data_IF_224041409094
#
_entry.id   IF_224041409094
#
_cell.length_a   1.000
_cell.length_b   1.000
_cell.length_c   1.000
_cell.angle_alpha   90.00
_cell.angle_beta   90.00
_cell.angle_gamma   90.00
#
_symmetry.space_group_name_H-M   'P 1'
#
loop_
_entity.id
_entity.type
_entity.pdbx_description
1 polymer ?
#
# COMPACT_ATOMS: atom_id res chain seq x y z
N UNK A 1 43.99 40.48 36.13
CA UNK A 1 43.53 39.72 34.44
C UNK A 1 42.85 38.59 34.46
N UNK A 2 43.03 38.01 36.03
CA UNK A 2 41.98 37.07 35.75
C UNK A 2 40.52 37.26 36.22
N UNK A 3 40.35 38.53 36.88
CA UNK A 3 38.63 38.97 37.21
C UNK A 3 37.52 39.01 35.96
N UNK A 4 38.84 39.73 35.17
CA UNK A 4 37.71 40.25 33.76
C UNK A 4 37.42 39.39 32.77
N UNK A 5 38.53 37.94 32.90
CA UNK A 5 38.21 36.67 32.00
C UNK A 5 36.67 35.60 32.66
N UNK A 6 36.88 36.34 34.17
CA UNK A 6 35.76 35.43 34.44
C UNK A 6 34.42 36.07 34.02
N UNK A 7 33.89 37.49 34.01
CA UNK A 7 32.92 38.06 33.75
C UNK A 7 32.60 38.23 32.34
N UNK A 8 32.72 38.26 31.48
CA UNK A 8 32.87 38.15 29.96
C UNK A 8 32.62 36.51 30.09
N UNK A 9 33.08 35.51 30.53
CA UNK A 9 32.45 34.26 30.65
C UNK A 9 31.01 33.76 30.90
N UNK A 10 30.72 34.60 32.69
CA UNK A 10 29.37 34.90 32.80
C UNK A 10 28.57 35.96 32.34
N UNK A 11 28.67 36.73 31.49
CA UNK A 11 28.09 37.53 30.79
C UNK A 11 27.90 36.62 29.47
N UNK A 12 28.27 36.02 28.79
CA UNK A 12 28.31 34.93 27.49
C UNK A 12 26.99 34.02 27.85
N UNK A 13 27.21 33.70 29.07
CA UNK A 13 26.40 32.63 29.85
C UNK A 13 24.92 32.56 29.94
N UNK A 14 24.99 34.03 30.63
CA UNK A 14 23.97 34.91 30.73
C UNK A 14 23.16 34.99 29.31
N UNK A 15 23.82 35.43 28.24
CA UNK A 15 23.15 35.82 26.96
C UNK A 15 22.64 34.44 26.38
N UNK A 16 23.15 33.53 26.20
CA UNK A 16 23.05 32.33 25.98
C UNK A 16 21.69 31.75 26.26
N UNK A 17 21.27 31.61 27.67
CA UNK A 17 20.58 31.03 28.52
C UNK A 17 19.19 31.95 28.08
N UNK A 18 19.44 33.61 28.40
CA UNK A 18 18.21 34.39 27.87
C UNK A 18 17.75 34.42 26.82
N UNK A 19 18.28 34.00 25.76
CA UNK A 19 17.80 33.67 23.75
C UNK A 19 17.29 32.51 23.91
N UNK A 20 17.77 31.17 24.73
CA UNK A 20 17.26 30.40 25.04
C UNK A 20 15.79 30.06 25.71
N UNK A 21 15.28 30.59 26.55
CA UNK A 21 14.70 31.19 27.57
C UNK A 21 13.33 31.89 26.06
N UNK A 22 13.87 32.85 25.11
CA UNK A 22 12.68 33.23 24.66
C UNK A 22 12.55 31.93 23.66
N UNK A 23 13.13 31.51 23.01
CA UNK A 23 13.35 30.58 21.79
C UNK A 23 11.97 28.93 22.71
N UNK A 24 12.06 29.14 23.69
CA UNK A 24 11.16 28.30 24.24
C UNK A 24 9.94 28.84 24.73
N UNK A 25 9.42 30.51 24.47
CA UNK A 25 8.40 31.33 24.78
C UNK A 25 8.05 31.37 26.33
N UNK A 26 9.25 30.90 26.78
CA UNK A 26 9.26 31.37 28.57
C UNK A 26 9.63 32.88 28.77
N UNK A 27 9.81 33.51 27.98
CA UNK A 27 10.28 35.21 28.02
C UNK A 27 9.50 35.59 26.85
N UNK A 28 8.70 36.51 27.00
CA UNK A 28 8.23 37.26 25.83
C UNK A 28 8.90 38.43 24.89
N UNK A 29 9.82 39.45 25.67
CA UNK A 29 10.90 39.64 24.78
C UNK A 29 11.85 40.51 25.61
N UNK A 30 13.18 40.86 24.77
CA UNK A 30 14.17 41.05 25.82
C UNK A 30 14.50 42.82 26.56
N UNK A 31 13.28 43.34 26.10
CA UNK A 31 13.54 44.57 26.69
C UNK A 31 13.40 45.14 28.34
N UNK A 32 13.38 44.25 29.42
CA UNK A 32 13.76 44.57 30.58
C UNK A 32 15.06 43.71 31.19
N UNK A 33 16.09 44.31 30.37
CA UNK A 33 17.42 43.34 31.07
C UNK A 33 17.00 43.70 32.81
N UNK A 34 16.73 44.50 33.35
CA UNK A 34 16.46 44.00 34.65
C UNK A 34 15.37 42.69 35.41
N UNK A 35 14.54 42.42 34.60
CA UNK A 35 13.55 41.32 35.02
C UNK A 35 14.72 39.86 35.32
N UNK A 36 15.28 39.64 33.69
CA UNK A 36 16.14 38.26 33.44
C UNK A 36 17.63 38.28 34.07
N UNK A 37 18.26 39.65 34.82
CA UNK A 37 19.09 39.53 35.31
C UNK A 37 18.60 39.02 36.85
N UNK A 38 17.83 40.13 37.26
CA UNK A 38 17.07 39.46 38.73
C UNK A 38 16.39 37.49 38.90
N UNK A 39 16.24 37.48 37.68
CA UNK A 39 15.48 36.11 37.73
C UNK A 39 17.06 34.68 37.86
N UNK A 40 17.84 35.41 37.04
CA UNK A 40 19.00 34.48 36.93
C UNK A 40 20.21 34.95 37.98
N UNK A 41 19.97 35.90 39.15
CA UNK A 41 21.00 36.05 40.16
C UNK A 41 20.03 35.23 41.47
N UNK A 42 19.36 34.60 41.18
CA UNK A 42 18.90 33.58 42.15
C UNK A 42 19.50 32.48 42.10
N UNK A 43 20.53 32.05 40.73
CA UNK A 43 21.00 30.85 40.78
C UNK A 43 22.53 31.24 40.44
N UNK A 44 23.35 30.14 41.22
CA UNK A 44 24.78 29.95 41.36
C UNK A 44 25.24 29.91 40.14
N UNK A 45 26.93 29.51 40.55
CA UNK A 45 27.64 30.09 38.62
C UNK A 45 27.31 28.79 38.27
N UNK A 46 27.61 27.53 39.09
CA UNK A 46 27.60 26.18 38.74
C UNK A 46 26.21 25.79 38.11
N UNK A 47 25.25 26.25 38.92
CA UNK A 47 23.86 25.98 37.92
C UNK A 47 23.63 26.42 36.84
N UNK A 48 24.32 27.96 36.54
CA UNK A 48 24.38 28.68 35.52
C UNK A 48 25.11 27.52 34.35
N UNK A 49 26.25 27.18 34.86
CA UNK A 49 27.04 26.19 33.61
C UNK A 49 26.23 25.09 33.39
N UNK A 50 25.47 24.38 34.26
CA UNK A 50 24.51 23.34 34.22
C UNK A 50 23.35 23.35 33.11
N UNK A 51 22.66 24.81 32.89
CA UNK A 51 21.65 25.25 32.18
C UNK A 51 22.73 25.07 30.91
N UNK A 52 23.13 26.22 30.76
CA UNK A 52 24.38 26.29 29.42
C UNK A 52 24.74 25.05 28.80
N UNK A 53 24.86 24.02 29.24
CA UNK A 53 25.30 22.76 28.77
C UNK A 53 24.14 21.86 28.36
N UNK A 54 23.27 22.26 28.95
CA UNK A 54 21.52 21.93 28.92
C UNK A 54 20.97 22.37 27.28
N UNK A 55 21.42 23.60 27.12
CA UNK A 55 20.79 24.19 25.98
C UNK A 55 21.91 23.97 24.77
N UNK A 56 22.94 23.98 25.33
CA UNK A 56 24.17 23.57 24.05
C UNK A 56 23.75 22.57 23.04
N UNK A 57 22.69 21.22 23.88
CA UNK A 57 22.96 19.90 23.18
C UNK A 57 21.14 19.86 22.79
N UNK A 58 20.72 21.18 22.38
CA UNK A 58 19.51 21.21 22.01
C UNK A 58 19.45 22.27 21.06
N UNK A 59 20.47 22.26 20.09
CA UNK A 59 19.87 23.35 19.05
C UNK A 59 19.05 22.19 17.90
N UNK A 60 18.07 22.39 17.62
CA UNK A 60 17.73 21.61 16.50
C UNK A 60 17.69 22.57 15.05
N UNK A 61 17.87 21.05 14.29
CA UNK A 61 17.20 21.66 12.85
C UNK A 61 15.91 21.59 12.44
N UNK A 62 15.70 22.41 12.02
CA UNK A 62 14.18 22.67 11.77
C UNK A 62 13.27 22.18 10.71
N UNK A 63 13.09 21.22 11.45
CA UNK A 63 11.19 20.31 11.25
C UNK A 63 10.77 20.49 12.43
N UNK A 64 9.69 20.83 12.53
CA UNK A 64 8.63 20.94 13.65
C UNK A 64 7.51 19.56 13.36
N UNK A 65 6.81 18.60 13.95
CA UNK A 65 6.08 19.28 15.25
C UNK A 65 5.59 17.99 15.67
N UNK A 66 5.71 18.06 17.18
CA UNK A 66 5.09 17.54 17.84
C UNK A 66 5.04 15.90 18.27
N UNK A 67 5.00 16.03 20.07
CA UNK A 67 5.98 14.83 20.78
C UNK A 67 4.52 14.46 22.43
N UNK A 68 3.82 14.11 22.69
CA UNK A 68 3.22 13.80 23.48
C UNK A 68 3.45 12.27 23.86
N UNK A 69 3.97 12.61 25.42
CA UNK A 69 4.68 11.76 26.23
C UNK A 69 3.52 11.05 27.44
N UNK A 70 3.18 9.98 27.36
CA UNK A 70 2.65 9.11 28.33
C UNK A 70 3.66 8.59 29.08
N UNK A 71 3.59 9.20 30.33
CA UNK A 71 4.50 7.85 31.55
C UNK A 71 3.36 7.55 32.16
N UNK A 72 3.24 5.87 32.19
CA UNK A 72 2.54 5.26 32.94
C UNK A 72 3.24 3.97 33.91
N UNK A 73 3.29 4.32 34.97
CA UNK A 73 3.58 3.61 36.63
C UNK A 73 2.72 2.23 36.24
N UNK A 74 3.81 1.07 36.25
CA UNK A 74 2.97 -0.09 36.01
C UNK A 74 2.64 -0.60 37.30
N UNK A 75 1.40 -1.34 37.30
CA UNK A 75 0.74 -2.73 37.72
C UNK A 75 1.27 -4.08 37.35
N UNK A 76 1.62 -4.98 37.67
CA UNK A 76 1.87 -6.31 37.48
C UNK A 76 0.64 -7.11 37.41
N UNK A 77 -0.28 -7.13 36.18
CA UNK A 77 -1.68 -8.14 36.07
C UNK A 77 -2.03 -7.56 34.91
N UNK A 78 -2.47 -6.66 34.09
CA UNK A 78 -3.40 -6.25 33.20
C UNK A 78 -2.56 -6.71 31.73
N UNK A 79 -3.53 -7.61 30.90
CA UNK A 79 -3.56 -7.25 29.31
C UNK A 79 -3.42 -5.34 29.03
N UNK A 80 -2.43 -5.28 27.97
CA UNK A 80 -1.99 -3.67 27.92
C UNK A 80 -2.35 -3.14 26.32
N UNK A 81 -3.53 -2.44 26.55
CA UNK A 81 -3.51 -1.81 24.94
C UNK A 81 -2.46 -0.91 25.07
N UNK A 82 -2.26 -0.71 23.64
CA UNK A 82 -1.19 0.52 23.10
C UNK A 82 -1.97 1.38 21.94
N UNK A 83 -2.31 2.59 23.15
CA UNK A 83 -3.04 3.85 22.08
C UNK A 83 -1.68 3.92 20.82
N UNK A 84 -2.39 4.39 19.67
CA UNK A 84 -1.70 5.56 18.66
C UNK A 84 -1.80 6.54 19.09
N UNK A 85 -0.90 7.80 18.94
CA UNK A 85 -1.59 9.30 18.97
C UNK A 85 -2.60 9.54 18.78
N UNK A 86 -3.47 8.90 18.20
CA UNK A 86 -5.31 9.52 17.94
C UNK A 86 -5.87 8.78 18.64
N UNK A 87 -5.61 7.62 19.99
CA UNK A 87 -6.23 6.79 20.81
C UNK A 87 -6.82 5.44 20.12
N UNK A 88 -6.91 5.36 19.25
CA UNK A 88 -6.59 3.69 18.73
C UNK A 88 -6.18 2.85 19.13
N UNK A 89 -6.81 1.73 19.38
CA UNK A 89 -5.49 0.63 20.47
C UNK A 89 -5.19 -0.47 18.69
N UNK A 90 -4.32 -0.57 18.56
CA UNK A 90 -3.67 -1.47 17.16
C UNK A 90 -3.29 -2.81 17.68
N UNK A 91 -3.48 -2.83 18.87
CA UNK A 91 -2.88 -4.35 19.50
C UNK A 91 -3.39 -4.83 21.07
N UNK A 92 -3.47 -6.12 21.03
CA UNK A 92 -3.12 -6.53 22.84
C UNK A 92 -1.57 -7.49 22.73
N UNK A 93 -1.42 -6.92 23.69
CA UNK A 93 0.28 -7.43 24.03
C UNK A 93 -0.30 -8.70 25.58
N UNK A 94 0.19 -9.49 24.93
CA UNK A 94 0.11 -10.68 26.20
C UNK A 94 0.86 -10.66 26.83
N UNK A 95 0.42 -10.95 28.62
CA UNK A 95 0.10 -10.67 29.83
C UNK A 95 1.46 -11.46 30.21
N UNK A 96 2.55 -10.57 30.97
CA UNK A 96 4.05 -10.92 30.96
C UNK A 96 5.32 -10.23 30.26
N UNK A 97 4.63 -9.87 28.97
CA UNK A 97 6.12 -8.86 27.69
C UNK A 97 6.57 -7.91 28.65
N UNK A 98 7.95 -7.73 28.82
CA UNK A 98 8.48 -7.19 29.50
C UNK A 98 8.97 -6.13 28.75
N UNK A 99 8.50 -4.51 28.46
CA UNK A 99 9.00 -3.77 27.24
C UNK A 99 10.12 -3.29 28.01
N UNK A 100 11.45 -3.03 27.26
CA UNK A 100 12.01 -1.69 27.66
C UNK A 100 13.06 -0.84 26.43
N UNK A 101 12.57 0.04 26.89
CA UNK A 101 12.94 1.26 26.13
C UNK A 101 14.33 1.59 25.42
N UNK A 102 14.70 1.33 24.28
CA UNK A 102 15.79 1.51 23.30
C UNK A 102 15.44 2.77 23.25
N UNK A 103 16.87 3.27 23.06
CA UNK A 103 17.29 4.67 22.73
C UNK A 103 16.49 5.07 21.64
N UNK A 104 16.87 6.36 21.31
CA UNK A 104 16.19 7.11 20.27
C UNK A 104 16.13 7.14 18.58
N UNK A 105 16.53 6.04 18.26
CA UNK A 105 17.03 5.29 16.82
C UNK A 105 16.51 4.39 16.19
N UNK A 106 15.48 3.42 17.13
CA UNK A 106 15.20 2.37 16.82
C UNK A 106 13.49 1.64 17.89
N UNK A 107 12.51 1.63 17.15
CA UNK A 107 11.41 0.99 17.77
C UNK A 107 10.79 0.88 16.62
N UNK A 108 9.76 -0.38 15.90
CA UNK A 108 8.97 -1.23 16.67
C UNK A 108 9.07 -3.12 16.71
N UNK A 109 8.89 -3.85 17.54
CA UNK A 109 8.36 -5.14 16.81
C UNK A 109 7.23 -5.58 16.72
N UNK A 110 6.85 -6.35 15.44
CA UNK A 110 5.69 -7.56 15.45
C UNK A 110 5.84 -8.70 16.03
N UNK A 111 5.12 -9.28 16.74
CA UNK A 111 5.31 -10.62 17.25
C UNK A 111 4.19 -11.41 16.64
N UNK A 112 4.40 -12.46 15.29
CA UNK A 112 3.40 -13.51 15.27
C UNK A 112 3.72 -14.27 15.78
N UNK A 113 2.00 -15.04 16.78
CA UNK A 113 2.33 -16.57 17.30
C UNK A 113 2.00 -17.65 15.60
N UNK A 114 3.69 -18.62 15.39
CA UNK A 114 3.92 -19.34 14.82
C UNK A 114 2.23 -20.96 15.52
N UNK A 115 1.53 -21.20 14.42
CA UNK A 115 0.47 -21.50 14.43
C UNK A 115 1.19 -23.42 15.01
N UNK A 116 2.61 -23.54 14.61
CA UNK A 116 3.23 -24.64 14.39
C UNK A 116 4.55 -25.03 15.08
N UNK A 117 4.74 -24.32 16.04
CA UNK A 117 5.81 -24.43 16.93
C UNK A 117 4.87 -25.18 18.39
N UNK A 118 5.41 -26.36 19.07
CA UNK A 118 5.36 -26.47 20.45
C UNK A 118 6.43 -25.49 21.43
N UNK A 119 5.63 -24.25 21.71
CA UNK A 119 6.63 -23.32 22.23
C UNK A 119 6.16 -21.85 21.45
N UNK A 120 6.86 -21.03 22.06
CA UNK A 120 6.81 -19.28 21.24
C UNK A 120 8.48 -19.53 20.67
N UNK A 121 8.46 -19.44 19.42
CA UNK A 121 9.47 -18.86 18.74
C UNK A 121 9.76 -17.82 18.19
N UNK A 122 10.37 -16.67 18.17
CA UNK A 122 10.69 -15.51 18.13
C UNK A 122 11.60 -14.94 17.27
N UNK A 123 11.63 -14.13 16.19
CA UNK A 123 11.96 -13.86 15.27
C UNK A 123 12.42 -11.99 15.68
N UNK A 124 13.62 -11.76 15.05
CA UNK A 124 14.23 -10.24 15.56
C UNK A 124 14.01 -9.77 14.00
N UNK A 125 13.26 -8.55 14.40
CA UNK A 125 13.55 -7.39 12.82
C UNK A 125 13.34 -6.28 13.50
N UNK A 126 13.88 -5.40 12.45
CA UNK A 126 13.98 -3.96 13.01
C UNK A 126 13.06 -3.02 12.13
N UNK A 127 12.19 -2.12 12.50
CA UNK A 127 11.71 -1.13 11.48
C UNK A 127 12.29 0.49 11.82
N UNK A 128 12.09 1.18 10.97
CA UNK A 128 13.00 2.30 11.04
C UNK A 128 12.10 3.42 11.90
N UNK A 129 12.05 4.35 12.84
CA UNK A 129 10.62 5.37 12.81
C UNK A 129 10.77 6.09 11.50
N UNK A 130 11.06 6.38 10.25
CA UNK A 130 10.53 6.64 9.32
C UNK A 130 10.00 6.11 8.53
N UNK A 131 9.81 4.31 8.37
CA UNK A 131 9.38 3.81 8.05
C UNK A 131 7.92 3.74 8.74
N UNK A 132 7.76 4.22 9.99
CA UNK A 132 6.29 3.92 10.78
C UNK A 132 5.72 5.10 10.02
N UNK A 133 6.62 6.58 10.34
CA UNK A 133 6.02 7.57 10.08
C UNK A 133 4.97 7.55 8.68
N UNK A 134 6.15 7.18 7.62
CA UNK A 134 5.72 6.65 6.54
C UNK A 134 4.48 6.28 5.96
N UNK A 135 4.07 5.31 7.04
CA UNK A 135 2.96 4.76 6.86
C UNK A 135 1.82 5.01 7.96
N UNK A 136 2.03 5.95 9.01
CA UNK A 136 1.51 6.61 9.71
C UNK A 136 0.98 7.99 9.74
N UNK A 137 1.31 8.38 8.72
CA UNK A 137 1.01 9.66 8.35
C UNK A 137 -0.37 9.44 7.22
N UNK A 138 -1.13 8.52 7.37
CA UNK A 138 -2.09 8.21 6.61
C UNK A 138 -3.29 9.14 7.26
N UNK A 139 -3.99 10.17 6.43
CA UNK A 139 -4.67 11.38 6.77
C UNK A 139 -5.69 10.90 7.28
N UNK A 140 -6.61 11.35 8.81
CA UNK A 140 -7.78 10.88 8.98
C UNK A 140 -8.90 11.78 7.90
N UNK A 141 -9.65 11.06 7.52
CA UNK A 141 -10.32 11.11 6.53
C UNK A 141 -11.37 12.62 6.87
N UNK A 142 -10.75 13.85 6.55
CA UNK A 142 -11.68 14.77 5.64
C UNK A 142 -12.59 14.33 4.46
N UNK A 143 -14.01 14.27 5.08
CA UNK A 143 -14.72 13.88 4.12
C UNK A 143 -14.38 14.70 2.63
N UNK A 144 -13.62 13.93 2.19
CA UNK A 144 -13.62 14.55 0.53
C UNK A 144 -15.01 13.87 -0.11
N UNK A 145 -15.92 14.27 -0.78
CA UNK A 145 -17.00 14.22 -1.73
C UNK A 145 -16.12 13.88 -3.16
N UNK A 146 -16.45 12.56 -2.96
CA UNK A 146 -15.64 11.64 -4.16
C UNK A 146 -16.78 11.69 -5.22
N UNK A 147 -16.65 12.01 -6.44
CA UNK A 147 -17.73 11.84 -7.43
C UNK A 147 -16.52 10.72 -8.53
N UNK A 148 -17.28 10.18 -9.21
CA UNK A 148 -16.54 9.48 -10.48
C UNK A 148 -15.80 9.86 -10.98
N UNK A 149 -14.54 8.96 -11.37
CA UNK A 149 -13.10 9.97 -12.18
C UNK A 149 -12.39 10.55 -10.91
N UNK A 150 -12.64 10.93 -9.97
CA UNK A 150 -11.80 11.44 -8.88
C UNK A 150 -10.53 10.67 -8.77
N UNK A 151 -9.49 11.18 -8.49
CA UNK A 151 -8.09 10.39 -8.57
C UNK A 151 -7.76 10.72 -6.55
N UNK A 152 -7.44 10.14 -6.05
CA UNK A 152 -6.80 10.33 -4.61
C UNK A 152 -6.21 9.41 -3.94
N UNK A 153 -5.68 9.07 -2.53
CA UNK A 153 -4.27 8.35 -2.05
C UNK A 153 -5.34 9.21 -0.85
N UNK A 154 -5.39 7.70 0.13
CA UNK A 154 -5.65 8.24 1.68
C UNK A 154 -3.97 8.56 2.50
N UNK A 155 -3.09 7.68 1.52
CA UNK A 155 -1.67 8.01 2.33
C UNK A 155 -0.56 7.93 1.40
N UNK A 156 0.54 7.87 1.61
CA UNK A 156 1.89 7.71 1.30
C UNK A 156 1.77 6.21 0.79
N UNK A 157 1.41 5.53 1.89
CA UNK A 157 1.59 3.99 1.80
C UNK A 157 0.49 3.66 0.58
N UNK A 158 -0.51 4.09 0.52
CA UNK A 158 -1.57 3.89 -0.13
C UNK A 158 -1.30 4.04 -1.24
N UNK A 159 -2.07 2.85 -2.46
CA UNK A 159 -2.16 3.03 -3.98
C UNK A 159 -2.81 4.12 -3.92
N UNK A 160 -2.68 4.94 -5.24
CA UNK A 160 -3.54 5.76 -6.45
C UNK A 160 -4.88 5.04 -6.57
N UNK A 161 -5.80 5.70 -5.92
CA UNK A 161 -7.43 5.31 -6.40
C UNK A 161 -7.78 6.12 -7.26
N UNK A 162 -8.80 5.49 -7.99
CA UNK A 162 -9.72 6.38 -8.89
C UNK A 162 -11.32 5.96 -8.63
N UNK A 163 -12.39 6.90 -8.63
CA UNK A 163 -13.61 6.52 -7.92
C UNK A 163 -14.28 5.84 -9.67
N UNK A 164 -14.69 4.65 -10.04
CA UNK A 164 -15.15 3.49 -10.77
C UNK A 164 -16.88 4.39 -10.81
N UNK A 165 -17.80 4.80 -11.68
CA UNK A 165 -18.95 4.83 -11.62
C UNK A 165 -19.70 3.93 -11.03
N UNK A 166 -21.16 3.99 -10.52
CA UNK A 166 -21.94 2.82 -10.72
C UNK A 166 -22.73 2.80 -12.24
N UNK A 167 -22.91 1.81 -12.36
CA UNK A 167 -24.22 1.22 -13.74
C UNK A 167 -24.12 0.37 -13.85
N UNK A 168 -24.13 -0.61 -15.33
CA UNK A 168 -24.61 -1.76 -15.41
C UNK A 168 -23.83 -2.08 -16.57
N UNK A 169 -23.39 -3.48 -16.85
CA UNK A 169 -23.25 -4.07 -18.08
C UNK A 169 -22.95 -5.54 -18.34
N UNK A 170 -22.83 -5.71 -19.61
CA UNK A 170 -23.12 -7.15 -20.00
C UNK A 170 -21.31 -8.56 -19.74
N UNK A 171 -21.20 -8.70 -18.20
CA UNK A 171 -20.58 -9.80 -18.09
C UNK A 171 -20.25 -10.94 -18.79
N UNK A 172 -18.88 -11.80 -19.17
CA UNK A 172 -18.86 -12.57 -19.93
C UNK A 172 -18.92 -11.96 -21.70
N UNK A 173 -18.00 -13.49 -22.16
CA UNK A 173 -18.09 -13.12 -23.82
C UNK A 173 -19.35 -13.84 -24.84
N UNK A 174 -19.76 -13.29 -25.93
CA UNK A 174 -20.90 -14.05 -26.62
C UNK A 174 -19.98 -15.20 -27.54
N UNK A 175 -20.89 -15.93 -27.67
CA UNK A 175 -20.04 -17.54 -28.14
C UNK A 175 -19.59 -17.57 -29.59
N UNK A 176 -19.76 -16.34 -30.18
CA UNK A 176 -19.00 -16.17 -31.36
C UNK A 176 -17.93 -15.38 -31.42
N UNK A 177 -17.21 -15.05 -29.66
CA UNK A 177 -16.13 -14.34 -29.72
C UNK A 177 -15.04 -14.84 -29.93
N UNK A 178 -13.50 -14.50 -30.82
CA UNK A 178 -12.26 -15.05 -31.21
C UNK A 178 -11.77 -15.32 -29.88
N UNK A 179 -11.53 -16.59 -29.89
CA UNK A 179 -10.63 -17.34 -28.24
C UNK A 179 -11.40 -17.30 -27.24
N UNK A 180 -12.57 -17.38 -27.08
CA UNK A 180 -13.23 -17.51 -25.96
C UNK A 180 -13.16 -18.67 -25.56
N UNK A 181 -13.09 -18.61 -23.87
CA UNK A 181 -12.82 -19.70 -23.15
C UNK A 181 -14.42 -20.33 -22.69
N UNK A 182 -14.40 -21.56 -22.20
CA UNK A 182 -15.64 -22.04 -22.44
C UNK A 182 -16.66 -22.07 -21.04
N UNK A 183 -15.55 -21.01 -19.78
CA UNK A 183 -16.14 -20.97 -18.32
C UNK A 183 -16.44 -19.39 -18.46
N UNK A 184 -16.37 -18.53 -19.80
CA UNK A 184 -17.12 -17.23 -20.02
C UNK A 184 -18.48 -16.87 -20.00
N UNK A 185 -19.74 -17.60 -20.08
CA UNK A 185 -20.54 -17.74 -20.09
C UNK A 185 -21.53 -18.59 -19.29
N UNK A 186 -22.94 -17.97 -19.57
CA UNK A 186 -23.77 -17.48 -20.34
C UNK A 186 -23.25 -16.03 -20.13
N UNK A 187 -23.66 -15.01 -21.33
CA UNK A 187 -23.32 -13.79 -20.93
C UNK A 187 -24.44 -13.30 -20.09
N UNK A 188 -24.20 -12.06 -18.72
CA UNK A 188 -25.57 -12.24 -18.26
C UNK A 188 -25.01 -10.39 -17.41
N UNK A 189 -26.16 -10.06 -17.60
CA UNK A 189 -26.44 -8.67 -16.78
C UNK A 189 -26.15 -8.18 -15.59
N UNK A 190 -25.13 -7.53 -14.76
CA UNK A 190 -24.17 -6.85 -13.81
C UNK A 190 -24.57 -5.70 -13.70
N UNK A 191 -25.28 -5.07 -12.18
CA UNK A 191 -25.28 -4.01 -12.25
C UNK A 191 -24.31 -3.65 -10.72
N UNK A 192 -23.34 -2.40 -10.82
CA UNK A 192 -22.75 -2.02 -10.15
C UNK A 192 -23.93 -1.40 -9.34
N UNK A 193 -24.46 -1.43 -8.41
CA UNK A 193 -25.23 -0.52 -7.87
C UNK A 193 -25.08 1.02 -6.98
N UNK A 194 -23.50 0.81 -6.44
CA UNK A 194 -22.50 2.02 -6.00
C UNK A 194 -21.29 2.22 -6.83
N UNK A 195 -20.71 3.22 -6.57
CA UNK A 195 -19.43 3.56 -6.93
C UNK A 195 -18.68 3.20 -6.03
N UNK A 196 -17.69 2.94 -6.04
CA UNK A 196 -16.52 2.15 -5.82
C UNK A 196 -14.76 2.72 -6.48
N UNK A 197 -13.94 3.21 -5.82
CA UNK A 197 -12.68 3.06 -5.81
C UNK A 197 -12.05 2.27 -5.77
N UNK A 198 -11.32 2.22 -7.14
CA UNK A 198 -10.47 0.67 -7.64
C UNK A 198 -9.04 1.23 -7.69
N UNK A 199 -7.80 0.66 -7.93
CA UNK A 199 -6.40 1.22 -7.52
C UNK A 199 -6.23 1.88 -9.06
N UNK A 200 -5.46 3.01 -9.39
CA UNK A 200 -5.23 3.36 -11.31
C UNK A 200 -4.01 2.36 -11.55
N UNK A 201 -3.70 1.40 -10.77
CA UNK A 201 -2.46 0.77 -11.53
C UNK A 201 -2.74 -0.63 -10.39
N UNK A 202 -2.26 -1.90 -10.63
CA UNK A 202 -1.88 -2.61 -9.88
C UNK A 202 -0.93 -2.27 -8.73
N UNK A 203 -1.30 -3.10 -7.55
CA UNK A 203 -0.16 -2.76 -6.43
C UNK A 203 1.18 -2.91 -6.60
N UNK A 204 1.90 -1.84 -6.22
CA UNK A 204 3.22 -1.87 -7.15
C UNK A 204 4.66 -2.85 -5.81
N UNK A 205 5.65 -2.98 -6.24
CA UNK A 205 6.67 -3.53 -4.98
C UNK A 205 6.79 -2.49 -4.04
N UNK A 206 6.78 -1.46 -4.23
CA UNK A 206 7.45 -0.21 -3.48
C UNK A 206 5.81 -0.53 -2.58
N UNK A 207 5.03 -0.49 -2.33
CA UNK A 207 3.61 -0.61 -1.76
C UNK A 207 3.26 -1.60 -1.26
N UNK A 208 3.81 -2.84 -1.47
CA UNK A 208 4.41 -4.13 -1.17
C UNK A 208 4.84 -4.17 0.04
N UNK A 209 5.89 -3.48 -0.45
CA UNK A 209 7.10 -3.53 0.84
C UNK A 209 7.31 -2.58 1.89
N UNK A 210 6.48 -1.49 1.83
CA UNK A 210 5.55 -0.92 2.85
C UNK A 210 4.74 -2.14 3.74
N UNK A 211 4.32 -3.00 3.13
CA UNK A 211 3.66 -4.04 4.24
C UNK A 211 4.42 -4.78 4.56
N UNK A 212 5.39 -5.10 4.22
CA UNK A 212 6.53 -5.91 4.50
C UNK A 212 7.13 -5.70 5.72
N UNK A 213 7.80 -4.09 5.46
CA UNK A 213 8.32 -3.22 6.48
C UNK A 213 7.90 -3.03 7.76
N UNK A 214 5.84 -3.08 7.53
CA UNK A 214 5.80 -2.98 8.57
C UNK A 214 4.56 -4.19 9.36
N UNK A 215 5.35 -4.86 8.55
CA UNK A 215 5.13 -7.07 9.42
C UNK A 215 4.14 -7.41 8.85
N UNK A 216 2.92 -6.64 7.64
CA UNK A 216 1.56 -6.90 7.19
C UNK A 216 1.69 -8.15 6.13
N UNK A 217 2.50 -8.22 5.42
CA UNK A 217 2.96 -9.24 4.87
C UNK A 217 3.59 -10.18 4.63
N UNK A 218 4.31 -10.50 5.90
CA UNK A 218 5.16 -11.35 6.40
C UNK A 218 6.61 -11.12 5.81
N UNK A 219 7.34 -12.02 5.97
CA UNK A 219 9.16 -11.66 5.76
C UNK A 219 9.39 -12.15 4.63
N UNK A 220 8.62 -12.76 3.78
CA UNK A 220 9.02 -13.87 2.84
C UNK A 220 8.63 -13.24 1.76
N UNK A 221 9.82 -12.03 1.33
CA UNK A 221 9.98 -11.57 -0.14
C UNK A 221 9.65 -12.00 -1.89
N UNK A 222 8.77 -11.19 -2.53
CA UNK A 222 8.32 -12.30 -3.71
C UNK A 222 8.92 -11.64 -4.75
N UNK A 223 9.75 -12.47 -4.99
CA UNK A 223 10.74 -12.34 -5.89
C UNK A 223 10.45 -11.62 -7.43
N UNK A 224 11.16 -10.58 -7.83
CA UNK A 224 10.78 -9.32 -8.61
C UNK A 224 11.58 -9.54 -10.51
N UNK A 225 11.62 -11.10 -10.21
CA UNK A 225 12.81 -11.32 -11.65
C UNK A 225 13.73 -10.96 -11.83
N UNK A 226 14.41 -9.90 -11.14
CA UNK A 226 15.49 -9.20 -11.26
C UNK A 226 15.30 -7.95 -12.41
N UNK A 227 14.04 -7.63 -12.59
CA UNK A 227 13.24 -6.25 -12.71
C UNK A 227 13.66 -5.25 -11.74
N UNK A 228 13.97 -5.69 -11.22
CA UNK A 228 13.78 -4.70 -10.04
C UNK A 228 12.42 -4.74 -9.48
N UNK A 229 11.81 -3.30 -8.20
CA UNK A 229 10.95 -3.10 -7.37
C UNK A 229 10.57 -1.59 -7.78
N UNK A 230 9.99 -0.86 -6.71
CA UNK A 230 9.76 0.36 -6.66
C UNK A 230 8.49 0.04 -7.77
N UNK A 231 8.04 0.90 -8.67
CA UNK A 231 7.07 0.93 -9.43
C UNK A 231 6.69 -0.09 -10.29
N UNK A 232 7.18 -1.67 -10.56
CA UNK A 232 6.99 -2.61 -11.09
C UNK A 232 5.59 -2.97 -10.10
N UNK A 233 4.68 -4.03 -10.60
CA UNK A 233 3.64 -4.10 -10.05
C UNK A 233 4.55 -5.23 -9.34
N UNK A 234 3.75 -5.71 -7.87
CA UNK A 234 4.02 -7.07 -7.23
C UNK A 234 3.38 -8.83 -7.70
N UNK A 235 4.01 -9.52 -8.21
CA UNK A 235 3.85 -10.08 -8.41
C UNK A 235 4.40 -11.48 -7.58
N UNK A 236 4.53 -13.08 -7.37
CA UNK A 236 5.09 -14.07 -7.42
C UNK A 236 4.32 -14.18 -5.75
N UNK A 237 2.85 -14.14 -5.82
CA UNK A 237 2.26 -13.82 -4.17
C UNK A 237 1.10 -14.39 -4.67
N UNK A 238 0.70 -15.23 -3.78
CA UNK A 238 -0.73 -16.10 -3.50
C UNK A 238 -1.63 -15.42 -3.03
N UNK A 239 -3.16 -15.84 -3.06
CA UNK A 239 -4.22 -15.34 -3.06
C UNK A 239 -4.29 -14.65 -1.34
N UNK A 240 -3.85 -16.14 -0.31
CA UNK A 240 -3.74 -15.73 1.11
C UNK A 240 -3.12 -14.06 1.52
N UNK A 241 -1.45 -14.05 0.86
CA UNK A 241 -0.68 -13.25 0.61
C UNK A 241 -1.09 -11.97 0.04
N UNK A 242 -2.19 -11.65 -0.77
CA UNK A 242 -3.01 -10.43 -1.34
C UNK A 242 -3.99 -10.42 -0.54
N UNK A 243 -4.60 -11.44 0.56
CA UNK A 243 -5.70 -11.39 1.47
C UNK A 243 -5.12 -10.55 2.61
N UNK A 244 -3.28 -10.87 3.05
CA UNK A 244 -2.86 -9.96 4.15
C UNK A 244 -2.63 -8.48 3.98
N UNK A 245 -2.07 -7.98 2.67
CA UNK A 245 -1.80 -6.85 1.92
C UNK A 245 -3.10 -6.16 1.98
N UNK A 246 -4.69 -6.65 1.68
CA UNK A 246 -5.84 -5.83 1.65
C UNK A 246 -6.28 -5.14 3.17
N UNK A 247 -6.00 -6.31 3.78
CA UNK A 247 -6.58 -6.16 5.46
C UNK A 247 -5.08 -5.28 6.04
N UNK A 248 -3.92 -5.61 6.03
CA UNK A 248 -2.74 -4.46 6.24
C UNK A 248 -3.54 -2.81 6.13
N UNK A 249 -3.70 -2.67 4.66
CA UNK A 249 -4.10 -1.73 3.94
C UNK A 249 -5.50 -0.66 4.46
N UNK A 250 -6.46 -1.63 4.73
CA UNK A 250 -7.39 -0.52 5.56
C UNK A 250 -7.01 -0.91 6.88
N UNK A 251 -6.29 -1.77 7.90
CA UNK A 251 -6.04 -1.42 8.80
C UNK A 251 -5.04 0.14 8.89
N UNK A 252 -4.27 0.35 8.39
CA UNK A 252 -3.26 1.54 8.06
C UNK A 252 -4.06 2.72 8.53
N UNK A 253 -5.53 2.64 7.02
CA UNK A 253 -5.79 4.07 6.07
C UNK A 253 -7.13 4.10 6.88
N UNK A 254 -7.33 2.93 7.79
CA UNK A 254 -8.57 2.88 8.76
C UNK A 254 -10.17 2.89 7.27
N UNK A 255 -10.10 2.88 6.41
CA UNK A 255 -10.81 2.42 5.07
C UNK A 255 -11.20 0.80 4.98
N UNK A 256 -11.89 0.42 4.19
CA UNK A 256 -12.45 -0.40 3.91
C UNK A 256 -12.04 -0.74 2.27
N UNK A 257 -10.70 -1.61 2.56
CA UNK A 257 -10.07 -2.30 1.50
C UNK A 257 -10.44 -3.49 1.09
N UNK A 258 -10.02 -3.60 -0.10
CA UNK A 258 -10.89 -5.52 -0.56
C UNK A 258 -10.33 -5.86 -1.95
N UNK A 259 -10.28 -7.00 -2.32
CA UNK A 259 -9.71 -7.19 -3.38
C UNK A 259 -11.04 -6.94 -4.17
N UNK A 260 -11.03 -6.41 -5.53
CA UNK A 260 -11.87 -6.60 -6.59
C UNK A 260 -12.72 -7.53 -6.54
N UNK A 261 -13.98 -7.93 -6.62
CA UNK A 261 -15.23 -8.78 -7.61
C UNK A 261 -14.70 -8.82 -8.93
N UNK A 262 -14.97 -10.34 -9.67
CA UNK A 262 -14.84 -10.40 -10.58
C UNK A 262 -15.81 -10.05 -11.35
N UNK A 263 -17.07 -9.76 -11.16
CA UNK A 263 -17.72 -8.77 -11.87
C UNK A 263 -17.36 -7.31 -12.17
N UNK A 264 -16.63 -6.60 -10.62
CA UNK A 264 -16.60 -5.51 -10.62
C UNK A 264 -14.89 -5.11 -11.40
N UNK A 265 -14.10 -6.08 -11.29
CA UNK A 265 -12.85 -6.08 -12.56
C UNK A 265 -13.48 -6.25 -13.66
N UNK A 266 -14.24 -6.79 -14.14
CA UNK A 266 -14.60 -7.00 -15.81
C UNK A 266 -15.15 -5.77 -16.15
N UNK A 267 -16.51 -5.12 -15.23
CA UNK A 267 -17.21 -3.83 -15.35
C UNK A 267 -15.53 -2.78 -15.20
N UNK A 268 -14.61 -2.52 -14.48
CA UNK A 268 -13.53 -1.76 -14.59
C UNK A 268 -12.97 -1.69 -15.90
N UNK A 269 -12.30 -3.36 -16.18
CA UNK A 269 -11.99 -3.42 -17.32
C UNK A 269 -12.02 -3.23 -18.44
N UNK A 270 -13.49 -2.99 -18.79
CA UNK A 270 -14.59 -3.10 -20.10
C UNK A 270 -14.63 -1.20 -19.97
N UNK A 271 -15.07 -0.47 -18.83
CA UNK A 271 -15.10 1.15 -18.97
C UNK A 271 -15.84 1.45 -20.47
N UNK A 272 -17.52 0.32 -20.26
CA UNK A 272 -18.65 1.08 -21.48
C UNK A 272 -18.15 -0.03 -22.56
N UNK A 273 -17.15 -0.83 -23.20
CA UNK A 273 -16.83 -1.21 -24.24
C UNK A 273 -17.21 -2.55 -24.03
N UNK A 274 -17.51 -3.29 -25.37
CA UNK A 274 -17.57 -4.82 -25.46
C UNK A 274 -16.90 -5.15 -26.19
N UNK A 275 -15.67 -4.70 -26.25
CA UNK A 275 -14.10 -5.31 -26.70
C UNK A 275 -13.57 -6.18 -26.32
N UNK A 276 -12.91 -7.19 -26.95
CA UNK A 276 -12.33 -8.14 -26.04
C UNK A 276 -11.39 -7.80 -25.59
N UNK A 277 -10.88 -7.14 -26.49
CA UNK A 277 -9.69 -6.20 -25.93
C UNK A 277 -9.29 -4.57 -26.07
N UNK A 278 -8.12 -4.14 -25.32
CA UNK A 278 -7.82 -2.24 -25.79
C UNK A 278 -7.25 -2.48 -27.20
N UNK A 279 -7.02 -1.49 -27.96
CA UNK A 279 -7.18 -1.92 -29.46
C UNK A 279 -7.47 -2.45 -30.10
N UNK A 280 -8.72 -3.17 -29.96
CA UNK A 280 -9.51 -3.86 -31.13
C UNK A 280 -9.98 -2.94 -32.37
N UNK A 281 -9.21 -3.30 -33.44
CA UNK A 281 -9.21 -2.37 -34.21
C UNK A 281 -8.17 -2.40 -35.16
N UNK A 282 -7.04 -3.04 -35.19
CA UNK A 282 -6.24 -3.02 -36.21
C UNK A 282 -5.19 -4.08 -35.01
N UNK A 283 -4.31 -5.08 -35.87
CA UNK A 283 -3.22 -5.75 -35.01
C UNK A 283 -1.98 -4.80 -34.30
N UNK A 284 -1.81 -3.97 -34.99
CA UNK A 284 -0.21 -2.93 -34.79
C UNK A 284 -0.80 -2.55 -33.30
N UNK A 285 -1.67 -1.90 -32.92
CA UNK A 285 -2.27 -1.25 -31.82
C UNK A 285 -2.40 -1.44 -30.22
N UNK A 286 -2.15 -3.12 -30.12
CA UNK A 286 -2.27 -3.84 -29.26
C UNK A 286 -0.86 -3.36 -28.23
N UNK A 287 -0.11 -2.96 -28.62
CA UNK A 287 1.29 -3.02 -27.81
C UNK A 287 0.92 -1.53 -27.29
N UNK A 288 0.15 -0.39 -28.04
CA UNK A 288 0.04 0.86 -27.35
C UNK A 288 -0.36 0.81 -25.75
N UNK A 289 -1.58 -0.29 -25.82
CA UNK A 289 -2.81 -0.34 -24.75
C UNK A 289 -2.46 -1.79 -23.91
N UNK A 290 -1.45 -2.49 -24.05
CA UNK A 290 -0.60 -3.37 -23.12
C UNK A 290 0.37 -4.37 -23.34
N UNK A 291 0.54 -4.88 -22.41
CA UNK A 291 1.66 -5.41 -22.19
C UNK A 291 1.57 -7.15 -22.20
N UNK A 292 1.85 -7.99 -23.36
CA UNK A 292 1.32 -9.69 -23.30
C UNK A 292 2.71 -9.85 -24.14
N UNK A 293 2.00 -11.39 -24.46
CA UNK A 293 3.16 -12.60 -25.22
C UNK A 293 2.93 -12.05 -26.61
N UNK A 294 4.13 -10.89 -26.67
CA UNK A 294 4.90 -9.83 -27.57
C UNK A 294 6.02 -10.32 -28.66
N UNK A 295 6.51 -9.91 -29.65
CA UNK A 295 7.72 -10.02 -29.81
C UNK A 295 8.95 -9.94 -29.68
N UNK A 296 8.74 -8.79 -27.89
CA UNK A 296 10.15 -8.41 -27.41
C UNK A 296 9.82 -9.51 -26.09
N UNK A 297 8.80 -10.32 -25.61
CA UNK A 297 8.82 -10.82 -24.87
C UNK A 297 8.96 -12.86 -25.56
N UNK A 298 8.71 -13.52 -26.65
CA UNK A 298 9.30 -14.27 -26.88
C UNK A 298 11.00 -14.64 -27.26
N UNK A 299 11.78 -13.21 -26.62
CA UNK A 299 12.80 -13.09 -26.73
C UNK A 299 13.59 -14.31 -25.41
N UNK A 300 13.19 -13.80 -24.44
CA UNK A 300 12.78 -13.96 -22.72
C UNK A 300 12.24 -15.43 -22.89
N UNK A 301 11.02 -15.85 -23.35
CA UNK A 301 10.12 -17.20 -23.39
C UNK A 301 10.19 -18.19 -25.09
N UNK A 302 11.29 -18.47 -25.58
CA UNK A 302 11.24 -18.82 -27.11
C UNK A 302 10.45 -20.21 -27.00
N UNK A 303 10.24 -20.50 -25.73
CA UNK A 303 9.32 -21.92 -25.81
C UNK A 303 7.84 -22.10 -25.44
N UNK A 304 7.46 -20.89 -25.21
CA UNK A 304 5.90 -20.24 -24.99
C UNK A 304 5.50 -20.98 -26.40
N UNK A 305 5.27 -22.13 -26.38
CA UNK A 305 4.47 -22.24 -27.83
C UNK A 305 3.02 -22.15 -27.11
N UNK A 306 2.68 -21.19 -27.78
CA UNK A 306 0.98 -20.94 -28.39
C UNK A 306 0.55 -22.18 -29.29
N UNK A 307 0.05 -23.27 -28.95
CA UNK A 307 -0.58 -24.37 -30.20
C UNK A 307 -1.69 -23.70 -31.40
N UNK A 308 -1.62 -22.12 -30.78
CA UNK A 308 -3.15 -21.13 -31.24
C UNK A 308 -2.34 -20.73 -32.26
N UNK A 309 -0.62 -19.73 -32.09
CA UNK A 309 -0.58 -18.82 -33.21
C UNK A 309 -1.21 -17.28 -32.35
N UNK A 310 -1.23 -17.23 -31.09
CA UNK A 310 -1.59 -15.84 -30.53
C UNK A 310 -1.22 -14.85 -30.23
N UNK A 311 0.24 -15.04 -30.56
CA UNK A 311 1.57 -14.08 -29.94
C UNK A 311 0.73 -12.77 -30.55
N UNK A 312 0.64 -11.48 -29.80
CA UNK A 312 0.96 -10.10 -30.43
C UNK A 312 1.58 -9.89 -30.95
N UNK A 313 1.03 -9.43 -32.69
CA UNK A 313 2.29 -9.19 -33.75
C UNK A 313 2.61 -7.98 -33.70
N UNK A 314 3.21 -7.89 -32.46
CA UNK A 314 3.81 -6.15 -32.44
C UNK A 314 5.02 -6.06 -31.06
N UNK A 315 5.67 -5.39 -31.16
CA UNK A 315 6.71 -4.99 -29.80
C UNK A 315 6.42 -3.86 -29.24
N UNK A 316 5.73 -4.42 -27.86
CA UNK A 316 5.64 -3.29 -26.68
C UNK A 316 7.10 -2.77 -26.08
N UNK A 317 8.44 -3.71 -26.30
CA UNK A 317 9.57 -3.04 -25.55
C UNK A 317 10.07 -3.43 -24.01
N UNK A 318 8.47 -4.22 -23.47
CA UNK A 318 8.98 -5.06 -22.54
C UNK A 318 8.93 -6.60 -22.49
N UNK A 319 10.13 -7.31 -22.38
CA UNK A 319 10.48 -8.50 -22.17
C UNK A 319 9.85 -9.13 -21.22
N UNK A 320 9.19 -8.57 -20.00
CA UNK A 320 8.70 -9.42 -19.19
C UNK A 320 7.79 -7.96 -18.27
N UNK A 321 7.32 -8.47 -17.23
CA UNK A 321 6.48 -7.33 -16.26
C UNK A 321 6.81 -5.79 -16.53
N UNK A 322 5.86 -4.57 -17.11
CA UNK A 322 6.62 -3.20 -17.29
C UNK A 322 6.15 -2.71 -15.92
N UNK A 323 6.82 -1.45 -15.86
CA UNK A 323 6.52 -0.82 -14.92
C UNK A 323 4.82 -0.01 -14.88
N UNK A 324 4.38 -0.12 -14.11
CA UNK A 324 2.92 0.62 -13.95
C UNK A 324 2.19 1.85 -14.77
N UNK A 325 1.74 1.78 -15.65
CA UNK A 325 0.81 2.91 -16.18
C UNK A 325 1.67 2.89 -17.54
N UNK A 326 2.54 1.98 -18.03
CA UNK A 326 3.60 1.96 -19.42
C UNK A 326 2.45 2.13 -20.36
N UNK A 327 1.41 1.89 -20.67
CA UNK A 327 0.00 1.71 -20.95
C UNK A 327 -0.57 2.63 -21.65
N UNK A 328 -1.46 2.89 -22.26
CA UNK A 328 -2.96 4.16 -22.18
C UNK A 328 -3.67 3.51 -21.68
N UNK A 329 -4.32 4.37 -20.50
CA UNK A 329 -5.09 3.64 -19.45
C UNK A 329 -6.54 3.52 -20.76
N UNK A 330 -7.92 3.15 -20.09
CA UNK A 330 -8.83 2.85 -20.34
C UNK A 330 -9.98 4.07 -20.06
N UNK A 331 -11.39 4.23 -20.48
CA UNK A 331 -12.17 5.08 -21.11
C UNK A 331 -12.15 5.59 -18.78
N UNK A 332 -12.13 4.65 -17.89
CA UNK A 332 -12.44 5.06 -16.25
C UNK A 332 -11.05 5.53 -16.10
N UNK A 333 -9.69 5.63 -17.27
CA UNK A 333 -8.69 6.31 -16.21
C UNK A 333 -7.83 4.71 -15.52
N UNK A 334 -8.19 3.79 -15.54
CA UNK A 334 -7.34 2.49 -15.09
C UNK A 334 -6.50 1.90 -16.08
N UNK A 335 -5.58 2.03 -16.04
CA UNK A 335 -3.64 1.44 -16.30
C UNK A 335 -4.38 -0.17 -16.01
N UNK A 336 -3.38 -0.66 -16.98
CA UNK A 336 -2.59 -2.32 -16.99
C UNK A 336 -4.31 -3.26 -17.14
N UNK A 337 -5.13 -2.89 -17.21
CA UNK A 337 -6.58 -3.65 -16.83
C UNK A 337 -6.39 -4.87 -17.71
N UNK A 338 -5.85 -5.11 -18.81
CA UNK A 338 -5.62 -6.44 -19.73
C UNK A 338 -4.05 -6.15 -19.77
N UNK A 339 -3.12 -7.23 -19.90
CA UNK A 339 -2.18 -7.39 -19.79
C UNK A 339 -1.14 -7.24 -18.51
N UNK A 340 0.47 -6.93 -18.52
CA UNK A 340 1.47 -6.92 -17.34
C UNK A 340 1.31 -8.08 -16.55
N UNK A 341 0.48 -7.86 -15.31
CA UNK A 341 -0.02 -8.77 -14.47
C UNK A 341 -1.31 -9.16 -14.29
N UNK A 342 -1.49 -10.80 -14.04
CA UNK A 342 -2.81 -10.99 -13.88
C UNK A 342 -3.09 -10.75 -12.26
N UNK A 343 -4.55 -10.55 -12.12
CA UNK A 343 -4.79 -10.16 -10.95
C UNK A 343 -5.79 -10.63 -9.80
N UNK A 344 -5.84 -10.99 -9.18
CA UNK A 344 -6.46 -11.83 -7.95
C UNK A 344 -7.42 -11.22 -7.38
N UNK A 345 -8.39 -11.88 -7.49
CA UNK A 345 -10.10 -11.27 -7.16
C UNK A 345 -10.44 -12.53 -5.88
N UNK A 346 -11.77 -11.83 -5.57
CA UNK A 346 -12.32 -12.45 -4.41
C UNK A 346 -12.79 -13.72 -4.74
N UNK A 347 -13.13 -13.97 -5.97
CA UNK A 347 -14.11 -14.48 -6.31
C UNK A 347 -13.84 -16.11 -6.14
N UNK A 348 -14.98 -16.98 -5.62
CA UNK A 348 -14.48 -18.24 -5.87
C UNK A 348 -14.25 -18.79 -7.36
N UNK A 349 -13.97 -20.11 -7.59
CA UNK A 349 -14.08 -20.88 -8.95
C UNK A 349 -15.96 -21.28 -9.46
N UNK A 350 -16.21 -20.88 -10.21
CA UNK A 350 -17.72 -21.81 -10.88
C UNK A 350 -17.59 -22.04 -12.31
N UNK A 351 -17.59 -23.10 -12.60
CA UNK A 351 -17.26 -23.36 -14.60
C UNK A 351 -18.44 -22.66 -15.35
N UNK A 352 -19.30 -21.85 -14.97
CA UNK A 352 -20.19 -20.85 -15.80
C UNK A 352 -20.43 -19.47 -15.26
N UNK A 353 -21.49 -19.16 -15.43
CA UNK A 353 -21.90 -17.89 -15.01
C UNK A 353 -23.61 -17.99 -14.38
N UNK A 354 -24.37 -19.49 -14.51
CA UNK A 354 -25.25 -19.71 -13.88
C UNK A 354 -25.66 -19.65 -12.28
N UNK A 355 -26.63 -18.84 -12.41
CA UNK A 355 -27.05 -18.55 -10.71
C UNK A 355 -25.95 -17.31 -10.04
N UNK A 356 -25.17 -17.15 -10.92
CA UNK A 356 -24.27 -16.00 -10.33
C UNK A 356 -24.66 -14.88 -9.68
N UNK A 357 -24.31 -13.54 -8.76
CA UNK A 357 -24.53 -12.34 -8.41
C UNK A 357 -25.02 -11.17 -9.53
N UNK A 358 -25.66 -10.92 -9.69
CA UNK A 358 -26.13 -9.85 -10.71
C UNK A 358 -25.85 -8.11 -10.10
N UNK A 359 -25.20 -7.85 -8.68
CA UNK A 359 -24.99 -6.60 -8.37
C UNK A 359 -24.04 -6.24 -8.20
N UNK A 360 -22.78 -6.88 -8.75
CA UNK A 360 -21.47 -6.70 -8.63
C UNK A 360 -20.85 -7.22 -7.36
N UNK A 361 -21.01 -7.82 -6.37
CA UNK A 361 -20.76 -8.80 -5.31
C UNK A 361 -20.11 -9.71 -5.80
N UNK A 362 -19.08 -10.76 -4.66
CA UNK A 362 -18.37 -11.52 -5.37
C UNK A 362 -18.81 -12.86 -4.99
N UNK A 363 -18.58 -13.57 -6.02
CA UNK A 363 -19.64 -14.78 -5.72
C UNK A 363 -18.63 -15.78 -4.84
N UNK A 364 -18.81 -16.06 -3.61
CA UNK A 364 -18.32 -16.53 -2.40
C UNK A 364 -18.51 -18.34 -2.02
N UNK A 365 -19.57 -18.53 -3.24
CA UNK A 365 -19.73 -19.57 -3.46
C UNK A 365 -19.58 -20.67 -4.70
N UNK A 366 -19.41 -21.92 -4.65
CA UNK A 366 -18.83 -22.53 -5.70
C UNK A 366 -17.42 -23.49 -4.97
N UNK A 367 -16.49 -23.50 -6.34
CA UNK A 367 -15.32 -24.27 -5.70
C UNK A 367 -14.30 -23.28 -5.09
N UNK A 368 -14.07 -22.86 -4.14
CA UNK A 368 -13.60 -21.95 -3.20
C UNK A 368 -11.94 -22.47 -2.98
N UNK A 369 -11.52 -23.84 -3.58
CA UNK A 369 -10.25 -25.01 -3.23
C UNK A 369 -9.78 -23.53 -4.51
N UNK A 370 -10.30 -22.85 -5.34
CA UNK A 370 -9.94 -22.32 -6.45
C UNK A 370 -10.49 -20.72 -6.43
N UNK A 371 -9.35 -19.59 -6.53
CA UNK A 371 -9.98 -18.32 -7.44
C UNK A 371 -9.93 -17.81 -8.46
N UNK A 372 -10.54 -17.09 -8.54
CA UNK A 372 -10.51 -16.32 -10.24
C UNK A 372 -9.19 -15.40 -9.92
N UNK A 373 -8.69 -15.55 -11.24
CA UNK A 373 -7.50 -14.05 -11.72
C UNK A 373 -8.04 -13.74 -13.25
N UNK A 374 -7.76 -12.60 -12.98
CA UNK A 374 -8.24 -11.91 -14.41
C UNK A 374 -7.24 -11.20 -14.75
N UNK A 375 -6.94 -10.13 -16.20
CA UNK A 375 -6.16 -9.43 -17.12
C UNK A 375 -5.41 -10.26 -18.02
N UNK A 376 -5.28 -11.07 -17.94
CA UNK A 376 -4.15 -12.10 -18.44
C UNK A 376 -2.70 -11.52 -18.07
N UNK A 377 -1.60 -11.44 -18.76
CA UNK A 377 -0.19 -10.94 -18.53
C UNK A 377 0.69 -10.82 -19.93
N UNK A 378 1.84 -10.25 -19.27
CA UNK A 378 3.52 -10.11 -19.89
C UNK A 378 3.48 -12.20 -20.69
N UNK A 379 3.21 -13.01 -20.46
CA UNK A 379 3.69 -13.46 -21.10
C UNK A 379 2.76 -14.43 -21.68
N UNK A 380 1.23 -13.91 -21.39
CA UNK A 380 0.14 -14.69 -21.77
C UNK A 380 -0.18 -14.00 -23.46
N UNK A 381 -1.27 -15.07 -24.29
CA UNK A 381 -1.51 -14.62 -25.74
C UNK A 381 -2.78 -14.29 -25.43
N UNK A 382 -2.99 -13.37 -26.82
CA UNK A 382 -4.03 -12.63 -26.88
C UNK A 382 -5.30 -13.69 -27.01
N UNK A 383 -5.38 -14.68 -26.55
CA UNK A 383 -6.69 -15.61 -26.20
C UNK A 383 -6.83 -15.16 -24.57
N UNK A 384 -6.05 -14.79 -24.25
CA UNK A 384 -5.83 -14.89 -22.17
C UNK A 384 -6.27 -13.39 -21.58
N UNK A 385 -5.34 -12.49 -23.03
CA UNK A 385 -5.35 -10.86 -22.27
C UNK A 385 -6.73 -10.42 -23.46
N UNK A 386 -7.66 -11.24 -22.88
CA UNK A 386 -9.13 -10.25 -23.01
C UNK A 386 -10.21 -10.32 -21.63
N UNK A 387 -10.67 -9.24 -21.67
CA UNK A 387 -12.05 -8.56 -20.42
C UNK A 387 -12.53 -9.61 -20.10
N UNK A 388 -13.14 -10.74 -21.24
CA UNK A 388 -13.79 -11.55 -20.36
C UNK A 388 -12.90 -13.02 -20.08
N UNK A 389 -11.64 -13.12 -20.25
CA UNK A 389 -10.82 -14.18 -20.05
C UNK A 389 -10.59 -14.45 -18.20
N UNK A 390 -11.25 -15.95 -18.11
CA UNK A 390 -11.37 -16.32 -16.62
C UNK A 390 -9.73 -17.25 -16.30
N UNK A 391 -9.04 -16.74 -15.50
CA UNK A 391 -8.42 -18.09 -15.26
C UNK A 391 -8.70 -18.56 -13.72
N UNK A 392 -9.14 -19.83 -13.34
CA UNK A 392 -8.65 -20.95 -12.13
C UNK A 392 -7.69 -20.65 -11.77
N UNK A 393 -7.35 -20.49 -10.46
CA UNK A 393 -6.47 -20.69 -9.62
C UNK A 393 -6.17 -21.39 -8.28
N UNK A 394 -5.28 -21.96 -7.89
CA UNK A 394 -5.26 -22.67 -6.84
C UNK A 394 -4.98 -21.38 -5.69
N UNK A 395 -5.33 -21.29 -4.38
CA UNK A 395 -4.89 -20.47 -3.37
C UNK A 395 -3.52 -20.29 -2.96
N UNK A 396 -2.82 -21.11 -3.28
CA UNK A 396 -1.42 -21.34 -3.23
C UNK A 396 -0.33 -20.89 -4.15
N UNK A 397 -1.56 -20.48 -5.32
CA UNK A 397 -0.34 -20.48 -6.73
C UNK A 397 0.41 -18.96 -6.62
N UNK A 398 1.47 -18.92 -6.81
CA UNK A 398 2.32 -17.84 -7.04
C UNK A 398 3.19 -17.68 -8.84
N UNK A 399 3.15 -17.11 -9.28
CA UNK A 399 3.54 -16.89 -10.70
C UNK A 399 3.99 -15.38 -10.61
N UNK A 400 5.34 -15.41 -11.76
CA UNK A 400 5.65 -13.95 -11.93
C UNK A 400 4.44 -13.03 -13.10
N UNK A 401 3.99 -13.53 -13.33
CA UNK A 401 2.46 -13.16 -14.35
C UNK A 401 1.17 -12.86 -13.38
N UNK A 402 1.38 -12.90 -11.88
CA UNK A 402 0.23 -12.71 -10.83
C UNK A 402 0.44 -11.83 -9.77
N UNK A 403 -0.63 -10.83 -9.78
CA UNK A 403 -0.36 -9.75 -8.56
C UNK A 403 -1.90 -9.18 -8.29
N UNK A 404 -2.07 -8.24 -8.04
CA UNK A 404 -3.30 -7.81 -7.24
C UNK A 404 -3.48 -6.68 -7.59
N UNK A 405 -4.89 -6.15 -8.07
CA UNK A 405 -5.52 -4.91 -7.77
C UNK A 405 -6.11 -4.78 -6.36
N UNK A 406 -6.44 -3.68 -5.63
CA UNK A 406 -7.34 -3.03 -4.75
C UNK A 406 -8.59 -2.19 -5.03
N UNK A 407 -9.55 -2.60 -4.46
CA UNK A 407 -10.89 -1.70 -4.60
C UNK A 407 -11.21 -1.25 -2.88
N UNK A 408 -11.42 -0.12 -2.95
CA UNK A 408 -12.29 0.65 -1.74
C UNK A 408 -13.16 0.72 -1.33
N UNK A 409 -14.61 0.61 -0.77
CA UNK A 409 -15.47 1.31 -0.47
C UNK A 409 -15.60 2.78 -0.60
N UNK A 410 -16.77 3.62 -0.77
CA UNK A 410 -16.84 4.70 -0.80
C UNK A 410 -18.06 5.43 0.31
N UNK A 411 -18.19 4.38 1.42
CA UNK A 411 -19.07 4.44 2.56
C UNK A 411 -19.87 6.21 3.07
#
# INVERSE_FOLDING_TARGET
MVVLKSWRRIVGIVGTVAGALLAYGILTNFSSIHQTASFLSKFTIKELFVLQSTFRLRQPDPLSSNMIVLRMRADPGAIREVPNPNGAIVSTVPAGTTLRPLSEKRAWYLVEPREDADGPSFRKGYVSVSDVEWAANCVPAEMIDLGPGDRFRDCAAAPEMIVVPAGSFMMGSPASEEYRLPDEGPQRKVEITTPFAAGVYEVTFEQWDACQRTGGCGPKEPHDLGLGRGNYPVMNIDWPQARKYVRWLSAITGKRYRLLSEAEWEYAARAGTTAPRPGSGSDSSYCEHLNGLDLTALKLVPDVVDAVGSTIPCSDGYPAGAVVGSFSPNAFGLYDMIGNVSEWTQDCYNADYLGGPTDGSAWETGDCRFRISRGGAWAYSLQKNRTAARTKRTLNSSYSSLGLRVARRLD
#
